data_IF_850163840302
#
_entry.id   IF_850163840302
#
_cell.length_a   1.000
_cell.length_b   1.000
_cell.length_c   1.000
_cell.angle_alpha   90.00
_cell.angle_beta   90.00
_cell.angle_gamma   90.00
#
_symmetry.space_group_name_H-M   'P 1'
#
loop_
_entity.id
_entity.type
_entity.pdbx_description
1 polymer ?
#
# COMPACT_ATOMS: atom_id res chain seq x y z
N UNK A 1 9.26 -9.49 4.62
CA UNK A 1 8.40 -8.12 4.13
C UNK A 1 9.36 -8.28 2.62
N UNK A 2 9.11 -8.45 1.71
CA UNK A 2 9.68 -8.68 -0.05
C UNK A 2 8.81 -7.96 -0.90
N UNK A 3 9.15 -7.94 -2.16
CA UNK A 3 8.35 -7.60 -3.21
C UNK A 3 7.09 -8.65 -3.57
N UNK A 4 5.91 -8.40 -3.49
CA UNK A 4 5.02 -9.21 -3.52
C UNK A 4 4.32 -9.64 -2.48
N UNK A 5 4.96 -9.40 -1.23
CA UNK A 5 4.08 -9.81 -0.34
C UNK A 5 2.68 -9.18 0.02
N UNK A 6 2.28 -9.52 0.99
CA UNK A 6 0.93 -9.35 1.25
C UNK A 6 1.29 -8.89 2.92
N UNK A 7 0.71 -7.09 3.07
CA UNK A 7 0.95 -6.44 4.06
C UNK A 7 -0.65 -5.56 4.40
N UNK A 8 -0.82 -6.02 5.68
CA UNK A 8 -1.68 -5.04 6.70
C UNK A 8 -1.17 -3.58 6.50
N UNK A 9 -1.85 -2.48 6.08
CA UNK A 9 -2.02 -1.03 6.73
C UNK A 9 -2.75 -1.33 8.52
N UNK A 10 -2.05 -0.65 9.31
CA UNK A 10 -2.67 -0.61 10.90
C UNK A 10 -3.51 0.80 10.74
N UNK A 11 -4.11 1.26 9.59
CA UNK A 11 -4.98 2.28 9.59
C UNK A 11 -5.55 1.94 8.41
N UNK A 12 -6.56 1.86 8.14
CA UNK A 12 -7.49 2.32 6.69
C UNK A 12 -7.18 3.41 6.14
N UNK A 13 -6.80 2.94 4.53
CA UNK A 13 -6.08 4.25 3.72
C UNK A 13 -6.86 4.74 2.65
N UNK A 14 -7.26 5.88 2.49
CA UNK A 14 -7.84 6.29 1.00
C UNK A 14 -7.49 6.92 0.35
N UNK A 15 -7.32 6.67 -1.12
CA UNK A 15 -6.26 7.22 -2.18
C UNK A 15 -6.33 8.69 -2.02
N UNK A 16 -7.88 9.00 -2.12
CA UNK A 16 -8.09 10.45 -2.09
C UNK A 16 -9.35 10.69 -1.28
N UNK A 17 -9.56 12.28 -1.32
CA UNK A 17 -10.97 12.12 -0.27
C UNK A 17 -12.14 11.96 -0.81
N UNK A 18 -12.74 11.63 -1.96
CA UNK A 18 -13.70 11.91 -2.42
C UNK A 18 -13.68 9.95 -2.55
N UNK A 19 -12.91 8.73 -2.57
CA UNK A 19 -12.70 7.48 -2.67
C UNK A 19 -13.62 7.03 -1.68
N UNK A 20 -14.22 5.97 -3.05
CA UNK A 20 -15.82 5.47 -1.72
C UNK A 20 -14.94 4.69 -1.15
N UNK A 21 -13.88 4.01 -2.11
CA UNK A 21 -13.29 2.48 -0.99
C UNK A 21 -12.11 3.12 0.26
N UNK A 22 -12.42 2.25 0.66
CA UNK A 22 -11.23 2.18 1.75
C UNK A 22 -10.11 0.69 2.17
N UNK A 23 -8.74 1.12 2.21
CA UNK A 23 -7.82 -0.28 1.47
C UNK A 23 -7.24 -0.53 3.31
N UNK A 24 -6.86 -2.04 3.89
CA UNK A 24 -6.78 -1.91 4.59
C UNK A 24 -5.16 -2.78 4.21
N UNK A 25 -5.06 -3.26 2.74
CA UNK A 25 -3.97 -4.49 2.57
C UNK A 25 -3.29 -3.43 1.33
N UNK A 26 -2.05 -3.92 1.75
CA UNK A 26 -1.34 -3.21 0.11
C UNK A 26 -0.37 -4.79 -0.17
N UNK A 27 -0.23 -4.49 -1.23
CA UNK A 27 0.99 -5.78 -2.05
C UNK A 27 1.92 -5.06 -1.96
N UNK A 28 3.77 -5.14 -1.66
CA UNK A 28 4.49 -4.47 -1.47
C UNK A 28 5.33 -4.61 -3.02
N UNK A 29 5.44 -3.37 -3.33
CA UNK A 29 6.03 -2.77 -4.59
C UNK A 29 7.95 -2.58 -4.63
N UNK A 30 8.19 -2.28 -3.41
CA UNK A 30 9.33 -2.16 -3.00
C UNK A 30 10.00 -1.84 -1.57
N UNK A 31 11.21 -1.56 -0.92
CA UNK A 31 11.23 -1.29 0.49
C UNK A 31 12.33 -0.36 -0.14
N UNK A 32 12.43 1.49 0.28
CA UNK A 32 13.42 2.18 0.72
C UNK A 32 13.70 1.93 1.88
N UNK A 33 15.50 1.45 2.23
CA UNK A 33 16.11 1.61 3.51
C UNK A 33 16.55 2.84 3.21
N UNK A 34 16.26 4.07 3.98
CA UNK A 34 17.00 5.13 4.52
C UNK A 34 17.62 5.02 5.43
N UNK A 35 18.73 5.81 6.18
CA UNK A 35 19.37 5.60 7.45
C UNK A 35 18.13 6.34 8.24
N UNK A 36 17.61 6.72 8.09
CA UNK A 36 16.56 7.40 9.27
C UNK A 36 15.02 6.46 9.45
N UNK A 37 14.68 6.28 8.40
CA UNK A 37 12.58 5.82 8.53
C UNK A 37 13.04 4.67 7.14
N UNK A 38 12.74 3.16 7.53
CA UNK A 38 12.77 2.43 6.52
C UNK A 38 11.21 2.90 5.65
N UNK A 39 10.50 3.16 4.60
CA UNK A 39 9.41 3.05 3.88
C UNK A 39 9.20 1.87 2.90
N UNK A 40 8.21 1.16 2.69
CA UNK A 40 7.57 0.61 1.91
C UNK A 40 6.46 1.38 1.15
N UNK A 41 7.02 0.51 -0.23
CA UNK A 41 6.34 1.09 -1.20
C UNK A 41 4.84 -0.44 -1.69
N UNK A 42 4.09 0.45 -1.41
CA UNK A 42 2.63 -0.77 -1.50
C UNK A 42 1.69 -0.25 -3.01
N UNK A 43 1.11 -1.52 -3.76
CA UNK A 43 -0.43 -1.36 -4.43
C UNK A 43 -1.10 -1.67 -3.61
N UNK A 44 -1.97 -0.91 -3.62
CA UNK A 44 -3.67 -1.18 -2.54
C UNK A 44 -4.48 -2.36 -3.29
N UNK A 45 -4.59 -2.87 -2.49
CA UNK A 45 -5.09 -4.60 -2.68
C UNK A 45 -6.36 -4.82 -1.86
N UNK A 46 -7.14 -5.96 -2.34
CA UNK A 46 -7.96 -6.45 -1.52
C UNK A 46 -7.61 -6.95 -0.62
N UNK A 47 -8.35 -7.37 -0.29
CA UNK A 47 -7.96 -8.79 1.47
C UNK A 47 -7.67 -9.96 0.60
N UNK A 48 -7.72 -10.54 -0.05
CA UNK A 48 -7.44 -11.61 -0.78
C UNK A 48 -5.88 -10.91 -1.47
N UNK A 49 -5.57 -10.14 -1.74
CA UNK A 49 -4.34 -9.66 -2.36
C UNK A 49 -4.35 -9.29 -3.89
N UNK A 50 -5.50 -9.69 -4.30
CA UNK A 50 -5.96 -9.30 -5.96
C UNK A 50 -5.91 -7.64 -6.24
N UNK A 51 -4.90 -6.84 -6.64
CA UNK A 51 -4.56 -5.19 -7.20
C UNK A 51 -5.99 -5.39 -7.77
N UNK A 52 -6.59 -4.34 -7.19
CA UNK A 52 -7.72 -3.55 -7.19
C UNK A 52 -7.77 -1.70 -7.86
N UNK A 53 -7.05 -1.10 -7.32
CA UNK A 53 -7.02 0.42 -7.36
C UNK A 53 -6.74 0.56 -8.38
N UNK A 54 -6.88 0.99 -9.38
CA UNK A 54 -6.34 2.10 -10.70
C UNK A 54 -7.13 3.52 -10.50
N UNK A 55 -6.21 4.41 -10.09
CA UNK A 55 -6.98 6.04 -9.93
C UNK A 55 -7.97 6.10 -11.39
N UNK A 56 -8.46 7.70 -11.32
CA UNK A 56 -9.35 7.83 -12.16
C UNK A 56 -8.64 7.91 -13.83
N UNK A 57 -7.44 7.88 -13.76
CA UNK A 57 -6.73 7.59 -15.52
C UNK A 57 -6.46 6.34 -15.47
N UNK A 58 -7.09 5.28 -14.92
CA UNK A 58 -6.61 3.89 -15.06
C UNK A 58 -4.86 3.83 -15.03
N UNK A 59 -4.23 4.52 -14.19
CA UNK A 59 -2.61 4.27 -13.84
C UNK A 59 -2.39 3.55 -12.37
N UNK A 60 -2.19 2.63 -12.12
CA UNK A 60 -1.86 1.28 -11.10
C UNK A 60 -1.02 2.50 -9.71
N UNK A 61 -1.45 3.02 -9.08
CA UNK A 61 -0.92 4.37 -7.68
C UNK A 61 -0.29 3.29 -6.86
N UNK A 62 1.19 3.79 -6.37
CA UNK A 62 2.04 3.31 -5.66
C UNK A 62 1.91 4.42 -4.64
N UNK A 63 2.03 3.62 -3.03
CA UNK A 63 1.92 4.45 -2.25
C UNK A 63 3.02 4.23 -0.96
N UNK A 64 3.29 5.05 -0.32
CA UNK A 64 4.55 5.15 0.74
C UNK A 64 3.87 4.95 2.05
N UNK A 65 4.44 3.73 2.64
CA UNK A 65 4.08 4.17 4.16
C UNK A 65 5.23 3.87 4.95
N UNK A 66 5.26 4.13 6.23
CA UNK A 66 6.54 3.76 7.31
C UNK A 66 6.53 2.34 7.54
N UNK A 67 7.36 1.67 7.72
CA UNK A 67 7.43 0.36 7.95
C UNK A 67 6.91 0.40 9.19
N UNK A 68 6.47 0.88 10.33
CA UNK A 68 6.00 1.06 11.24
C UNK A 68 4.71 1.17 11.02
N UNK A 69 3.93 1.52 9.84
CA UNK A 69 2.88 1.64 9.59
C UNK A 69 1.86 0.30 9.09
N UNK A 70 2.67 -0.71 8.75
CA UNK A 70 2.64 -1.87 8.30
C UNK A 70 2.45 -3.05 8.91
N UNK A 71 1.71 -3.90 8.91
CA UNK A 71 2.00 -5.40 9.27
C UNK A 71 2.28 -6.71 8.57
N UNK A 72 3.27 -7.58 8.45
CA UNK A 72 3.10 -8.91 7.73
C UNK A 72 2.46 -9.97 8.64
#
# INVERSE_FOLDING_TARGET
MKVGDLVRLKQPFRPTITSPETFYFGKVAGIIATESDPEVLVYLCNSDGSEIYVDELGYQAIYSFRLDEVEC
#
